data_IF_117391730681
#
_entry.id   IF_117391730681
#
_cell.length_a   1.000
_cell.length_b   1.000
_cell.length_c   1.000
_cell.angle_alpha   90.00
_cell.angle_beta   90.00
_cell.angle_gamma   90.00
#
_symmetry.space_group_name_H-M   'P 1'
#
loop_
_entity.id
_entity.type
_entity.pdbx_description
1 polymer ?
#
# COMPACT_ATOMS: atom_id res chain seq x y z
N UNK A 1 24.78 62.82 -25.71
CA UNK A 1 25.13 61.38 -26.29
C UNK A 1 24.89 60.33 -25.70
N UNK A 2 23.94 59.31 -25.77
CA UNK A 2 23.16 58.32 -26.82
C UNK A 2 24.32 57.15 -26.35
N UNK A 3 23.87 56.06 -25.91
CA UNK A 3 22.65 55.01 -26.29
C UNK A 3 22.70 54.22 -25.13
N UNK A 4 21.43 53.86 -24.76
CA UNK A 4 20.76 52.27 -25.25
C UNK A 4 21.19 50.95 -25.06
N UNK A 5 19.88 50.30 -24.35
CA UNK A 5 19.74 48.99 -24.54
C UNK A 5 20.59 47.65 -24.89
N UNK A 6 20.10 46.65 -24.12
CA UNK A 6 20.38 45.23 -25.02
C UNK A 6 21.06 44.67 -23.77
N UNK A 7 19.55 43.59 -23.45
CA UNK A 7 19.84 41.85 -23.00
C UNK A 7 20.79 41.26 -23.64
N UNK A 8 21.82 40.15 -22.98
CA UNK A 8 21.25 38.65 -23.17
C UNK A 8 22.38 38.05 -22.43
N UNK A 9 21.52 36.91 -21.50
CA UNK A 9 21.68 35.58 -20.79
C UNK A 9 22.82 35.15 -21.10
N UNK A 10 23.72 35.35 -20.16
CA UNK A 10 24.41 33.22 -20.22
C UNK A 10 24.86 33.27 -18.62
N UNK A 11 23.74 32.54 -18.61
CA UNK A 11 23.43 31.76 -16.97
C UNK A 11 24.93 30.65 -16.97
N UNK A 12 25.81 30.99 -16.37
CA UNK A 12 26.65 30.17 -16.09
C UNK A 12 27.12 28.98 -14.38
N UNK A 13 26.01 28.10 -14.64
CA UNK A 13 26.66 27.11 -13.73
C UNK A 13 26.18 27.14 -12.24
N UNK A 14 25.30 26.13 -11.86
CA UNK A 14 25.34 25.65 -10.66
C UNK A 14 24.57 24.14 -10.78
N UNK A 15 25.54 23.49 -10.59
CA UNK A 15 25.57 22.02 -10.42
C UNK A 15 25.40 22.42 -8.96
N UNK A 16 24.40 21.88 -8.54
CA UNK A 16 23.56 20.93 -6.84
C UNK A 16 23.72 20.16 -7.30
N UNK A 17 24.87 19.23 -6.95
CA UNK A 17 24.97 18.88 -5.55
C UNK A 17 24.28 18.11 -5.03
N UNK A 18 24.46 16.79 -4.64
CA UNK A 18 23.89 15.84 -3.71
C UNK A 18 22.31 16.52 -3.46
N UNK A 19 21.76 16.15 -3.30
CA UNK A 19 20.40 15.27 -2.72
C UNK A 19 20.45 13.91 -2.73
N UNK A 20 20.62 13.45 -1.50
CA UNK A 20 20.60 12.42 -0.88
C UNK A 20 18.71 12.68 -0.48
N UNK A 21 18.06 13.13 -1.39
CA UNK A 21 16.35 13.15 -0.72
C UNK A 21 16.06 11.78 -0.37
N UNK A 22 15.56 11.43 0.68
CA UNK A 22 15.07 10.32 1.50
C UNK A 22 13.81 10.30 0.51
N UNK A 23 13.49 9.26 -0.49
CA UNK A 23 12.56 9.26 -1.41
C UNK A 23 11.30 8.70 -0.50
N UNK A 24 10.35 9.83 -0.41
CA UNK A 24 9.30 9.52 0.14
C UNK A 24 8.27 8.31 -0.06
N UNK A 25 8.80 7.22 0.33
CA UNK A 25 8.07 5.98 0.16
C UNK A 25 6.74 5.75 0.50
N UNK A 26 6.01 6.59 0.78
CA UNK A 26 4.74 6.89 1.13
C UNK A 26 3.64 6.04 0.10
N UNK A 27 2.96 5.40 0.53
CA UNK A 27 1.70 4.97 -0.76
C UNK A 27 0.65 6.73 -0.83
N UNK A 28 0.92 7.21 -2.34
CA UNK A 28 0.01 8.47 -2.43
C UNK A 28 -1.13 8.03 -3.50
N UNK A 29 -2.05 8.41 -2.96
CA UNK A 29 -3.51 8.67 -3.76
C UNK A 29 -3.34 9.70 -4.36
N UNK A 30 -4.68 9.61 -5.47
CA UNK A 30 -4.73 10.59 -6.90
C UNK A 30 -6.05 10.78 -7.00
N UNK A 31 -6.65 11.25 -5.63
CA UNK A 31 -7.81 11.10 -5.36
C UNK A 31 -8.17 12.21 -4.05
N UNK A 32 -8.46 14.03 -4.77
CA UNK A 32 -8.04 14.74 -4.08
C UNK A 32 -9.95 14.75 -2.83
N UNK A 33 -11.04 14.06 -3.57
CA UNK A 33 -12.19 14.19 -2.57
C UNK A 33 -12.12 13.30 -1.63
N UNK A 34 -11.04 12.14 -0.99
CA UNK A 34 -10.86 11.34 0.16
C UNK A 34 -10.82 12.15 1.25
N UNK A 35 -10.06 12.93 1.14
CA UNK A 35 -9.75 13.42 2.39
C UNK A 35 -10.73 14.28 2.81
N UNK A 36 -11.90 14.62 2.11
CA UNK A 36 -12.98 15.02 2.48
C UNK A 36 -14.21 14.10 2.99
N UNK A 37 -13.87 13.18 3.02
CA UNK A 37 -14.54 11.62 3.46
C UNK A 37 -14.93 11.74 5.14
N UNK A 38 -15.82 11.82 5.52
CA UNK A 38 -15.90 11.93 7.50
C UNK A 38 -15.45 10.29 7.17
N UNK A 39 -15.99 9.17 6.65
CA UNK A 39 -15.41 7.93 6.42
C UNK A 39 -15.27 7.12 5.11
N UNK A 40 -14.16 6.35 5.10
CA UNK A 40 -14.12 5.35 3.96
C UNK A 40 -14.99 4.11 3.97
N UNK A 41 -15.33 3.73 3.03
CA UNK A 41 -15.67 1.75 3.22
C UNK A 41 -14.99 1.18 2.40
N UNK A 42 -14.23 0.55 2.43
CA UNK A 42 -13.68 -0.28 1.78
C UNK A 42 -14.82 -1.73 0.99
N UNK A 43 -15.95 -1.46 0.52
CA UNK A 43 -16.68 -2.49 0.47
C UNK A 43 -16.30 -4.16 -0.07
N UNK A 44 -15.19 -3.83 -1.02
CA UNK A 44 -14.86 -5.46 -1.32
C UNK A 44 -14.17 -6.29 -0.55
N UNK A 45 -13.38 -5.50 0.55
CA UNK A 45 -12.75 -5.69 1.47
C UNK A 45 -13.46 -5.88 2.74
N UNK A 46 -14.85 -5.56 2.97
CA UNK A 46 -15.45 -5.52 4.35
C UNK A 46 -14.87 -4.62 5.46
N UNK A 47 -13.91 -3.61 5.25
CA UNK A 47 -13.41 -2.72 6.40
C UNK A 47 -13.75 -1.65 5.95
N UNK A 48 -13.48 -0.76 6.85
CA UNK A 48 -14.23 0.80 6.63
C UNK A 48 -12.77 1.48 8.06
N UNK A 49 -12.80 3.09 7.52
CA UNK A 49 -12.23 3.61 8.51
C UNK A 49 -12.80 4.08 9.78
N UNK A 50 -13.81 4.04 10.46
CA UNK A 50 -14.43 3.98 11.12
C UNK A 50 -14.45 2.54 12.38
N UNK A 51 -14.67 1.49 11.17
CA UNK A 51 -15.19 0.29 11.75
C UNK A 51 -13.65 -0.14 12.03
N UNK A 52 -12.62 -0.04 12.03
CA UNK A 52 -11.22 -0.87 11.86
C UNK A 52 -9.91 0.59 12.14
N UNK A 53 -9.12 0.53 12.91
CA UNK A 53 -8.09 0.83 12.39
C UNK A 53 -6.84 0.42 11.41
N UNK A 54 -6.99 1.17 10.49
CA UNK A 54 -6.15 0.71 9.74
C UNK A 54 -4.99 1.05 10.22
N UNK A 55 -4.55 2.06 10.49
CA UNK A 55 -3.12 2.08 10.88
C UNK A 55 -2.72 1.10 11.85
N UNK A 56 -2.89 0.94 12.81
CA UNK A 56 -2.60 -0.46 13.38
C UNK A 56 -2.26 -1.90 12.91
N UNK A 57 -3.40 -1.76 11.92
CA UNK A 57 -3.32 -3.22 11.16
C UNK A 57 -3.05 -3.18 10.49
N UNK A 58 -2.27 -1.98 9.43
CA UNK A 58 -1.66 -2.01 8.35
C UNK A 58 -0.90 -1.38 7.90
N UNK A 59 -0.07 0.03 9.20
CA UNK A 59 1.17 0.37 9.26
C UNK A 59 2.38 -0.09 8.91
N UNK A 60 2.84 -1.24 9.61
CA UNK A 60 3.97 -2.26 9.35
C UNK A 60 4.28 -2.97 8.09
N UNK A 61 3.06 -3.16 7.09
CA UNK A 61 3.31 -3.64 5.99
C UNK A 61 4.21 -3.18 4.96
N UNK A 62 5.10 -4.04 4.49
CA UNK A 62 6.24 -3.72 3.15
C UNK A 62 6.35 -4.64 2.43
N UNK A 63 5.35 -5.70 1.74
CA UNK A 63 5.28 -6.63 0.89
C UNK A 63 3.93 -6.66 0.68
N UNK A 64 2.83 -6.97 -0.69
CA UNK A 64 1.85 -7.37 -0.67
C UNK A 64 2.08 -8.21 -1.66
N UNK A 65 1.60 -9.60 -1.49
CA UNK A 65 1.49 -10.28 -2.67
C UNK A 65 0.14 -10.77 -3.04
N UNK A 66 -0.38 -10.39 -4.23
CA UNK A 66 -1.61 -10.71 -4.71
C UNK A 66 -1.65 -12.24 -5.66
N UNK A 67 -2.71 -13.14 -5.44
CA UNK A 67 -2.77 -14.47 -6.06
C UNK A 67 -4.33 -14.34 -6.29
N UNK A 68 -4.80 -15.55 -7.61
CA UNK A 68 -6.14 -15.52 -8.01
C UNK A 68 -6.91 -16.09 -6.90
N UNK A 69 -6.59 -16.89 -6.96
CA UNK A 69 -7.64 -17.73 -5.86
C UNK A 69 -7.55 -17.43 -4.64
N UNK A 70 -8.66 -17.19 -3.67
CA UNK A 70 -8.73 -17.60 -2.06
C UNK A 70 -7.36 -18.71 -1.31
N UNK A 71 -7.55 -19.96 -2.28
CA UNK A 71 -6.84 -21.10 -1.63
C UNK A 71 -5.01 -20.84 -1.74
N UNK A 72 -4.94 -20.42 -3.08
CA UNK A 72 -3.92 -20.32 -3.35
C UNK A 72 -3.18 -18.64 -2.03
N UNK A 73 -3.70 -17.98 -2.16
CA UNK A 73 -3.56 -17.08 -1.11
C UNK A 73 -3.39 -17.40 0.33
N UNK A 74 -4.25 -18.31 0.91
CA UNK A 74 -3.69 -18.84 2.18
C UNK A 74 -2.60 -19.77 2.08
N UNK A 75 -2.85 -20.46 1.11
CA UNK A 75 -1.58 -21.37 1.00
C UNK A 75 0.10 -20.30 0.90
N UNK A 76 -0.13 -19.56 0.59
CA UNK A 76 0.71 -18.46 0.45
C UNK A 76 1.30 -18.09 1.88
N UNK A 77 0.18 -17.69 2.37
CA UNK A 77 0.29 -16.56 3.82
C UNK A 77 0.59 -17.89 4.67
N UNK A 78 0.62 -19.32 4.73
CA UNK A 78 1.36 -20.15 5.83
C UNK A 78 2.65 -20.43 4.92
N UNK A 79 3.01 -20.21 3.86
CA UNK A 79 4.40 -20.45 3.64
C UNK A 79 5.43 -19.53 3.81
N UNK A 80 4.77 -18.33 3.93
CA UNK A 80 5.84 -16.92 4.20
C UNK A 80 5.55 -17.34 5.97
N UNK A 81 4.90 -17.61 6.55
CA UNK A 81 4.39 -17.26 7.57
C UNK A 81 5.55 -18.77 8.55
N UNK A 82 5.86 -19.67 7.72
CA UNK A 82 6.61 -20.74 7.90
C UNK A 82 8.18 -19.87 7.54
N UNK A 83 8.73 -19.35 6.00
CA UNK A 83 9.72 -19.00 5.95
C UNK A 83 10.73 -17.87 6.99
N UNK A 84 9.07 -16.82 7.71
CA UNK A 84 9.61 -16.25 8.05
C UNK A 84 9.78 -16.13 9.73
N UNK A 85 9.73 -17.85 10.27
CA UNK A 85 9.58 -18.20 11.66
C UNK A 85 8.19 -17.14 12.00
N UNK A 86 7.57 -16.80 11.50
CA UNK A 86 6.43 -15.85 12.10
C UNK A 86 5.90 -16.69 13.22
N UNK A 87 5.65 -16.76 14.68
CA UNK A 87 4.82 -17.46 15.65
C UNK A 87 3.85 -16.84 16.09
N UNK A 88 2.99 -17.79 15.62
CA UNK A 88 1.30 -17.21 15.82
C UNK A 88 1.16 -16.85 17.71
N UNK A 89 0.37 -16.97 18.22
CA UNK A 89 0.07 -17.00 19.74
C UNK A 89 -0.61 -18.01 20.30
N UNK A 90 -0.10 -18.86 21.13
CA UNK A 90 -0.59 -19.86 21.38
C UNK A 90 -2.61 -20.50 21.28
N UNK A 91 -2.45 -21.40 20.56
CA UNK A 91 -4.26 -21.82 20.17
C UNK A 91 -5.09 -20.73 19.15
N UNK A 92 -4.47 -19.79 18.69
CA UNK A 92 -4.58 -18.84 17.04
C UNK A 92 -4.12 -19.58 16.29
N UNK A 93 -4.58 -19.14 15.08
CA UNK A 93 -4.50 -19.72 13.42
C UNK A 93 -4.26 -18.12 12.39
N UNK A 94 -3.74 -18.38 11.50
CA UNK A 94 -4.35 -16.98 10.62
C UNK A 94 -5.62 -17.31 9.85
N UNK A 95 -6.28 -15.95 10.15
CA UNK A 95 -7.59 -15.90 10.31
C UNK A 95 -7.50 -14.80 8.51
N UNK A 96 -9.18 -15.26 7.78
CA UNK A 96 -8.94 -14.63 6.73
C UNK A 96 -9.92 -12.77 7.08
N UNK A 97 -8.92 -11.91 6.88
CA UNK A 97 -9.48 -10.44 7.24
C UNK A 97 -10.74 -10.32 6.81
N UNK A 98 -10.84 -10.35 5.63
CA UNK A 98 -11.94 -9.95 4.53
C UNK A 98 -12.96 -11.28 4.40
N UNK A 99 -13.32 -12.60 5.86
CA UNK A 99 -14.36 -13.78 5.74
C UNK A 99 -16.02 -12.45 5.81
N UNK A 100 -16.06 -11.23 5.89
CA UNK A 100 -17.24 -10.81 6.15
C UNK A 100 -17.56 -10.23 4.64
N UNK A 101 -16.92 -10.17 3.40
CA UNK A 101 -17.02 -9.54 2.50
C UNK A 101 -17.39 -10.79 1.03
N UNK A 102 -16.90 -12.02 1.15
CA UNK A 102 -16.96 -13.45 0.48
C UNK A 102 -16.79 -12.62 -0.53
N UNK A 103 -16.00 -11.57 -1.08
CA UNK A 103 -15.17 -11.33 -2.40
C UNK A 103 -13.87 -11.76 -2.56
N UNK A 104 -12.98 -11.10 -1.64
CA UNK A 104 -11.66 -11.45 -1.69
C UNK A 104 -11.15 -11.56 0.25
N UNK A 105 -9.92 -12.87 0.11
CA UNK A 105 -9.52 -13.09 0.96
C UNK A 105 -8.31 -13.17 1.09
N UNK A 106 -7.82 -12.19 2.66
CA UNK A 106 -6.88 -11.61 3.20
C UNK A 106 -6.04 -12.07 4.65
N UNK A 107 -4.63 -12.40 4.42
CA UNK A 107 -4.08 -12.62 5.46
C UNK A 107 -2.89 -11.91 5.88
N UNK A 108 -2.39 -11.87 6.77
CA UNK A 108 -1.64 -11.22 7.00
C UNK A 108 -0.83 -12.26 8.21
N UNK A 109 0.82 -11.36 7.34
CA UNK A 109 1.98 -12.62 8.25
C UNK A 109 3.08 -11.18 8.41
N UNK A 110 3.07 -11.00 9.57
CA UNK A 110 4.13 -9.94 9.95
C UNK A 110 4.17 -9.13 8.42
N UNK A 111 5.29 -8.58 8.26
CA UNK A 111 5.03 -7.02 6.93
C UNK A 111 5.10 -7.62 5.44
N UNK A 112 4.45 -8.47 5.59
CA UNK A 112 3.48 -9.64 4.51
C UNK A 112 2.56 -9.28 4.40
N UNK A 113 1.43 -8.90 3.53
CA UNK A 113 0.09 -8.92 3.09
C UNK A 113 -0.11 -10.11 1.63
N UNK A 114 -1.08 -11.14 2.33
CA UNK A 114 -1.17 -11.53 1.05
C UNK A 114 -2.40 -11.61 0.54
N UNK A 115 -3.39 -11.16 -0.42
CA UNK A 115 -4.51 -11.01 -0.90
C UNK A 115 -5.02 -11.80 -2.47
N UNK A 116 -5.81 -12.44 -2.76
CA UNK A 116 -7.00 -13.06 -3.36
C UNK A 116 -7.45 -11.66 -4.09
N UNK A 117 -7.87 -11.84 -5.72
CA UNK A 117 -7.95 -10.53 -6.19
C UNK A 117 -8.61 -11.61 -7.38
N UNK A 118 -9.58 -12.74 -7.44
CA UNK A 118 -10.22 -13.28 -8.53
C UNK A 118 -9.63 -13.55 -10.09
N UNK A 119 -10.38 -13.30 -10.75
CA UNK A 119 -9.99 -13.62 -12.41
C UNK A 119 -10.15 -12.36 -12.92
N UNK A 120 -9.43 -12.48 -13.94
CA UNK A 120 -9.75 -10.37 -14.87
C UNK A 120 -9.12 -9.49 -14.37
N UNK A 121 -9.04 -8.72 -15.66
CA UNK A 121 -8.54 -7.14 -15.06
C UNK A 121 -10.13 -6.31 -14.30
N UNK A 122 -10.99 -6.46 -14.33
CA UNK A 122 -12.37 -5.90 -13.81
C UNK A 122 -12.15 -6.26 -12.01
N UNK A 123 -11.38 -7.58 -12.05
CA UNK A 123 -11.09 -8.14 -10.24
C UNK A 123 -9.87 -7.69 -9.64
N UNK A 124 -8.92 -7.34 -10.13
CA UNK A 124 -8.14 -7.08 -9.90
C UNK A 124 -8.07 -5.32 -9.47
#
# INVERSE_FOLDING_TARGET
MTSSRGNSVHNSVDRDEDRDEYFDTTVRLRNPNLELLDQDILYHLGLGSESHDLVEMFGDIKFVCMSGTPKRCESFAHYIMKELGHKLPTGTRLQDICDYSYLYSMYKVGPVLSISHGMGIPSV
#
